data_IF_206052021501
#
_entry.id   IF_206052021501
#
_cell.length_a   1.000
_cell.length_b   1.000
_cell.length_c   1.000
_cell.angle_alpha   90.00
_cell.angle_beta   90.00
_cell.angle_gamma   90.00
#
_symmetry.space_group_name_H-M   'P 1'
#
loop_
_entity.id
_entity.type
_entity.pdbx_description
1 polymer ?
#
# COMPACT_ATOMS: atom_id res chain seq x y z
N UNK A 1 31.14 5.16 1.77
CA UNK A 1 30.17 4.42 0.97
C UNK A 1 30.18 3.18 2.31
N UNK A 2 28.68 2.94 2.90
CA UNK A 2 28.92 1.80 3.82
C UNK A 2 28.64 0.47 3.15
N UNK A 3 29.49 -0.30 3.23
CA UNK A 3 29.76 -1.61 2.20
C UNK A 3 28.81 -2.32 2.40
N UNK A 4 27.93 -2.66 2.82
CA UNK A 4 27.42 -3.48 2.64
C UNK A 4 25.84 -3.42 1.38
N UNK A 5 26.40 -2.39 0.26
CA UNK A 5 25.10 -1.89 -0.34
C UNK A 5 25.40 -2.40 -1.66
N UNK A 6 24.45 -3.05 -2.08
CA UNK A 6 24.06 -3.38 -3.63
C UNK A 6 23.59 -3.33 -4.99
N UNK A 7 23.92 -1.57 -5.89
CA UNK A 7 23.18 -1.06 -6.56
C UNK A 7 23.46 -1.41 -8.05
N UNK A 8 22.84 -2.07 -8.73
CA UNK A 8 23.01 -2.44 -10.08
C UNK A 8 21.66 -1.34 -10.94
N UNK A 9 22.30 -0.34 -11.69
CA UNK A 9 21.54 -0.07 -12.74
C UNK A 9 22.56 1.47 -12.99
N UNK A 10 21.82 2.27 -14.15
CA UNK A 10 22.22 3.47 -14.24
C UNK A 10 21.27 4.65 -13.17
N UNK A 11 22.22 5.64 -12.51
CA UNK A 11 22.08 5.99 -10.72
C UNK A 11 20.75 5.46 -9.71
N UNK A 12 21.35 3.96 -9.81
CA UNK A 12 20.77 3.07 -8.76
C UNK A 12 21.58 3.75 -7.15
N UNK A 13 21.02 4.17 -6.62
CA UNK A 13 21.48 4.96 -5.41
C UNK A 13 22.62 5.87 -5.17
N UNK A 14 22.33 6.42 -6.30
CA UNK A 14 23.24 7.95 -6.71
C UNK A 14 23.34 8.83 -5.46
N UNK A 15 22.33 9.26 -4.99
CA UNK A 15 22.54 10.08 -3.75
C UNK A 15 22.87 9.17 -2.21
N UNK A 16 23.35 8.25 -2.28
CA UNK A 16 23.82 7.30 -0.80
C UNK A 16 24.63 7.92 -0.15
N UNK A 17 24.50 8.69 0.56
CA UNK A 17 25.48 9.03 1.55
C UNK A 17 25.37 8.44 2.98
N UNK A 18 25.09 7.18 3.84
CA UNK A 18 25.33 6.92 4.88
C UNK A 18 26.84 6.33 5.76
N UNK A 19 27.31 7.72 6.14
CA UNK A 19 28.16 7.40 6.76
C UNK A 19 28.26 6.72 8.33
N UNK A 20 27.29 5.97 8.83
CA UNK A 20 27.08 5.40 9.99
C UNK A 20 27.71 3.84 9.47
N UNK A 21 27.80 3.48 8.87
CA UNK A 21 28.43 2.51 8.37
C UNK A 21 27.53 1.27 8.24
N UNK A 22 26.50 1.55 8.21
CA UNK A 22 25.13 0.21 8.10
C UNK A 22 24.61 1.22 6.91
N UNK A 23 24.33 0.11 5.55
CA UNK A 23 23.38 -0.18 4.36
C UNK A 23 22.50 -1.02 4.39
N UNK A 24 23.23 -1.97 3.73
CA UNK A 24 22.62 -2.88 3.51
C UNK A 24 21.25 -3.11 3.11
N UNK A 25 21.20 -2.44 1.72
CA UNK A 25 20.18 -2.06 1.00
C UNK A 25 20.64 -2.78 -0.16
N UNK A 26 19.33 -2.84 -1.33
CA UNK A 26 19.12 -3.52 -2.78
C UNK A 26 18.76 -2.54 -3.60
N UNK A 27 19.69 -2.37 -4.73
CA UNK A 27 19.00 -1.34 -5.80
C UNK A 27 19.30 -2.09 -7.19
N UNK A 28 17.99 -2.35 -7.82
CA UNK A 28 18.42 -3.07 -9.22
C UNK A 28 17.61 -2.46 -9.77
N UNK A 29 18.13 -1.64 -11.09
CA UNK A 29 16.97 -0.83 -12.08
C UNK A 29 17.59 0.72 -12.09
N UNK A 30 17.17 1.30 -13.48
CA UNK A 30 17.56 2.09 -13.57
C UNK A 30 16.84 3.59 -12.53
N UNK A 31 17.88 4.20 -11.91
CA UNK A 31 17.14 4.84 -10.73
C UNK A 31 16.57 4.50 -9.35
N UNK A 32 16.48 3.15 -9.48
CA UNK A 32 16.12 2.48 -8.44
C UNK A 32 16.85 2.74 -6.88
N UNK A 33 16.25 3.22 -6.06
CA UNK A 33 16.99 3.71 -4.70
C UNK A 33 17.73 5.41 -5.35
N UNK A 34 17.26 5.93 -6.11
CA UNK A 34 17.94 7.19 -7.08
C UNK A 34 17.98 8.16 -5.95
N UNK A 35 17.38 8.36 -4.73
CA UNK A 35 16.80 9.68 -3.71
C UNK A 35 17.41 9.13 -2.57
N UNK A 36 17.57 7.84 -1.88
CA UNK A 36 17.86 7.30 -1.04
C UNK A 36 19.65 7.74 -0.43
N UNK A 37 19.00 8.52 0.44
CA UNK A 37 20.23 8.91 1.55
C UNK A 37 20.90 8.49 2.49
N UNK A 38 20.02 8.05 3.54
CA UNK A 38 20.83 7.71 4.66
C UNK A 38 20.03 6.15 5.32
N UNK A 39 18.83 5.99 4.87
CA UNK A 39 17.98 4.91 4.84
C UNK A 39 18.86 3.64 4.97
N UNK A 40 18.07 2.49 5.50
CA UNK A 40 18.83 1.78 5.63
C UNK A 40 18.12 0.14 5.30
N UNK A 41 18.48 -0.83 5.22
CA UNK A 41 17.62 -2.58 5.07
C UNK A 41 16.67 -2.43 4.17
N UNK A 42 17.14 -1.67 2.70
CA UNK A 42 15.38 -1.38 1.57
C UNK A 42 16.01 -2.42 0.69
N UNK A 43 14.79 -2.63 -0.10
CA UNK A 43 15.10 -3.44 -1.29
C UNK A 43 14.26 -2.73 -2.27
N UNK A 44 14.65 -2.14 -3.32
CA UNK A 44 14.39 -1.57 -4.40
C UNK A 44 14.47 -2.34 -5.90
N UNK A 45 13.62 -3.05 -6.52
CA UNK A 45 13.60 -3.73 -7.75
C UNK A 45 12.75 -3.49 -8.67
N UNK A 46 13.26 -2.12 -9.79
CA UNK A 46 12.65 -1.63 -10.76
C UNK A 46 12.93 -0.70 -11.19
N UNK A 47 12.20 -0.28 -12.46
CA UNK A 47 12.59 1.28 -12.35
C UNK A 47 12.22 2.45 -11.50
N UNK A 48 13.02 3.19 -11.44
CA UNK A 48 12.54 3.64 -9.96
C UNK A 48 11.77 3.63 -8.53
N UNK A 49 11.71 2.49 -8.75
CA UNK A 49 11.38 1.88 -7.49
C UNK A 49 12.20 2.58 -6.20
N UNK A 50 11.40 2.92 -5.33
CA UNK A 50 11.59 3.69 -3.93
C UNK A 50 11.90 4.95 -4.09
N UNK A 51 11.90 5.70 -5.75
CA UNK A 51 11.98 7.10 -6.43
C UNK A 51 11.03 7.04 -7.01
N UNK A 52 9.87 8.07 -6.42
CA UNK A 52 8.64 8.22 -7.35
C UNK A 52 9.71 9.90 -8.13
N UNK A 53 8.88 9.28 -9.62
CA UNK A 53 9.37 10.31 -10.39
C UNK A 53 8.69 11.24 -9.93
N UNK A 54 9.66 12.72 -10.49
CA UNK A 54 9.00 13.89 -9.77
C UNK A 54 9.29 14.70 -8.80
N UNK A 55 9.82 13.93 -8.23
CA UNK A 55 10.49 14.31 -6.37
C UNK A 55 9.51 14.30 -5.86
N UNK A 56 8.30 13.41 -5.68
CA UNK A 56 7.19 13.50 -4.53
C UNK A 56 7.05 12.90 -3.25
N UNK A 57 6.65 13.73 -2.24
CA UNK A 57 6.48 13.16 -1.19
C UNK A 57 6.84 11.73 -1.10
N UNK A 58 6.40 10.80 -1.95
CA UNK A 58 6.28 9.63 -1.60
C UNK A 58 7.78 8.83 -2.15
N UNK A 59 8.94 9.66 -2.38
CA UNK A 59 9.97 9.13 -2.60
C UNK A 59 10.57 8.60 -1.47
N UNK A 60 11.19 7.62 -1.74
CA UNK A 60 11.88 6.97 0.01
C UNK A 60 13.28 7.70 0.14
N UNK A 61 13.46 8.51 1.12
CA UNK A 61 15.13 9.28 1.11
C UNK A 61 16.09 8.69 2.64
N UNK A 62 14.94 8.68 3.38
CA UNK A 62 15.89 8.34 5.03
C UNK A 62 14.95 7.26 5.80
N UNK A 63 13.97 6.54 4.72
CA UNK A 63 13.18 5.54 5.39
C UNK A 63 13.71 4.23 5.43
N UNK A 64 13.12 3.35 6.25
CA UNK A 64 14.40 1.98 6.55
C UNK A 64 13.07 0.32 6.28
N UNK A 65 13.60 -0.91 6.25
CA UNK A 65 13.28 -1.92 6.09
C UNK A 65 11.90 -1.94 4.88
N UNK A 66 12.22 -1.13 4.06
CA UNK A 66 11.11 -1.11 2.83
C UNK A 66 11.45 -1.98 2.15
N UNK A 67 10.29 -2.65 1.27
CA UNK A 67 10.60 -3.80 -0.01
C UNK A 67 10.01 -3.21 -1.03
N UNK A 68 10.30 -2.52 -2.40
CA UNK A 68 9.61 -2.05 -3.25
C UNK A 68 9.61 -2.75 -4.71
N UNK A 69 9.38 -3.94 -5.18
CA UNK A 69 9.40 -3.98 -6.33
C UNK A 69 8.52 -3.55 -7.38
N UNK A 70 8.56 -3.19 -8.79
CA UNK A 70 7.65 -2.99 -9.87
C UNK A 70 8.57 -1.98 -10.18
N UNK A 71 8.12 -1.52 -11.27
CA UNK A 71 8.31 -0.07 -12.00
C UNK A 71 7.23 1.41 -10.84
N UNK A 72 8.52 1.93 -10.41
CA UNK A 72 7.56 3.27 -9.58
C UNK A 72 6.97 2.64 -8.95
N UNK A 73 7.50 1.38 -8.45
CA UNK A 73 6.23 1.19 -6.79
C UNK A 73 7.10 1.80 -5.74
N UNK A 74 6.58 2.80 -4.88
CA UNK A 74 6.68 3.60 -4.19
C UNK A 74 6.45 3.54 -2.53
N UNK A 75 6.73 4.38 -1.71
CA UNK A 75 6.51 4.51 -0.18
C UNK A 75 5.35 5.66 0.02
N UNK A 76 4.94 5.11 1.20
CA UNK A 76 3.63 6.61 1.75
C UNK A 76 4.63 7.93 2.05
N UNK A 77 6.17 8.22 1.93
CA UNK A 77 6.66 9.40 2.35
C UNK A 77 8.47 9.20 2.05
N UNK A 78 8.94 10.42 2.11
CA UNK A 78 10.59 10.18 2.26
C UNK A 78 11.24 9.37 3.63
N UNK A 79 10.33 9.31 4.76
CA UNK A 79 11.28 8.68 5.72
C UNK A 79 10.09 7.17 5.65
N UNK A 80 9.86 6.85 5.13
CA UNK A 80 8.68 5.49 4.98
C UNK A 80 9.12 4.27 5.36
N UNK A 81 8.45 3.57 6.86
CA UNK A 81 9.44 2.03 7.07
C UNK A 81 8.61 0.94 7.16
N UNK A 82 8.88 -0.01 6.91
CA UNK A 82 8.52 -1.12 6.97
C UNK A 82 7.42 -1.54 6.19
N UNK A 83 7.42 -0.99 5.03
CA UNK A 83 6.50 -0.91 3.81
C UNK A 83 6.82 -1.35 2.98
N UNK A 84 5.55 -2.49 2.10
CA UNK A 84 6.01 -3.43 0.83
C UNK A 84 5.26 -2.94 0.05
N UNK A 85 5.78 -2.60 -1.48
CA UNK A 85 5.06 -1.91 -2.20
C UNK A 85 5.43 -3.20 -3.69
N UNK A 86 4.49 -3.65 -3.97
CA UNK A 86 4.63 -4.70 -5.05
C UNK A 86 3.66 -4.73 -6.14
N UNK A 87 4.42 -4.36 -8.01
CA UNK A 87 3.59 -4.24 -8.86
C UNK A 87 4.20 -2.68 -9.64
N UNK A 88 3.08 -2.34 -10.59
CA UNK A 88 3.24 -1.33 -11.18
C UNK A 88 2.83 -0.14 -10.24
N UNK A 89 2.95 0.80 -10.20
CA UNK A 89 3.14 2.06 -9.66
C UNK A 89 2.28 1.72 -7.94
N UNK A 90 2.79 0.62 -7.63
CA UNK A 90 2.37 0.09 -6.71
C UNK A 90 2.82 1.44 -4.78
N UNK A 91 1.74 1.89 -4.16
CA UNK A 91 2.02 2.76 -3.07
C UNK A 91 1.16 2.48 -1.72
N UNK A 92 2.30 2.48 -0.94
CA UNK A 92 1.89 2.52 0.74
C UNK A 92 1.36 3.82 1.04
N UNK A 93 -0.08 3.87 1.92
CA UNK A 93 -0.33 5.34 2.54
C UNK A 93 -0.01 5.36 3.82
N UNK A 94 0.97 4.29 4.53
CA UNK A 94 1.13 4.66 5.65
C UNK A 94 2.30 3.60 5.85
N UNK A 95 2.86 3.50 6.75
CA UNK A 95 4.28 2.83 7.77
C UNK A 95 3.34 1.18 7.96
N UNK A 96 4.09 0.07 8.23
CA UNK A 96 3.84 -1.23 8.25
C UNK A 96 2.60 -1.95 7.44
N UNK A 97 2.80 -1.00 5.94
CA UNK A 97 2.10 -1.53 5.25
C UNK A 97 2.15 -2.67 3.74
N UNK A 98 1.23 -3.34 3.42
CA UNK A 98 1.90 -4.12 2.78
C UNK A 98 0.49 -4.00 1.00
N UNK A 99 1.05 -3.41 -0.35
CA UNK A 99 0.34 -3.07 -0.90
C UNK A 99 0.71 -3.55 -2.21
N UNK A 100 -0.25 -4.67 -2.84
CA UNK A 100 0.17 -5.22 -4.13
C UNK A 100 -0.91 -4.80 -5.17
N UNK A 101 -0.54 -3.89 -6.34
CA UNK A 101 -0.58 -3.06 -7.36
C UNK A 101 -0.93 -1.95 -7.28
N UNK A 102 -1.79 -1.35 -8.00
CA UNK A 102 -2.11 -0.07 -8.04
C UNK A 102 -3.72 0.01 -8.18
N UNK A 103 -4.64 1.05 -8.41
CA UNK A 103 -5.92 1.44 -7.86
C UNK A 103 -6.63 0.36 -9.53
N UNK A 104 -5.56 0.24 -10.69
CA UNK A 104 -5.93 -0.86 -12.20
C UNK A 104 -6.59 -2.19 -11.68
N UNK A 105 -5.67 -2.83 -10.26
CA UNK A 105 -5.87 -4.09 -10.36
C UNK A 105 -7.46 -4.43 -10.20
N UNK A 106 -7.73 -5.50 -11.20
CA UNK A 106 -9.37 -5.82 -11.08
C UNK A 106 -9.39 -7.29 -9.71
N UNK A 107 -8.16 -7.56 -9.41
CA UNK A 107 -8.49 -9.12 -9.28
C UNK A 107 -7.47 -9.58 -8.52
N UNK A 108 -6.84 -9.70 -7.20
CA UNK A 108 -6.44 -10.65 -6.68
C UNK A 108 -6.33 -12.23 -7.02
N UNK A 109 -5.48 -12.73 -7.87
CA UNK A 109 -5.81 -14.56 -7.82
C UNK A 109 -5.05 -15.02 -7.07
N UNK A 110 -5.54 -16.18 -5.99
CA UNK A 110 -4.79 -16.95 -5.08
C UNK A 110 -5.73 -18.25 -4.87
N UNK A 111 -4.41 -19.08 -4.82
CA UNK A 111 -4.72 -20.45 -4.44
C UNK A 111 -5.41 -21.03 -3.39
N UNK A 112 -4.59 -19.95 -2.09
CA UNK A 112 -5.68 -20.36 -0.83
C UNK A 112 -6.92 -18.72 -0.71
N UNK A 113 -7.77 -18.98 -0.74
CA UNK A 113 -8.93 -18.29 -0.24
C UNK A 113 -9.41 -17.48 1.07
N UNK A 114 -8.15 -18.18 1.83
CA UNK A 114 -8.25 -17.25 3.08
C UNK A 114 -7.14 -16.77 3.56
N UNK A 115 -7.07 -15.45 3.97
CA UNK A 115 -5.84 -14.83 4.66
C UNK A 115 -6.48 -15.15 6.47
N UNK A 116 -5.53 -15.24 6.58
CA UNK A 116 -5.83 -16.01 8.17
C UNK A 116 -5.18 -14.83 8.99
N UNK A 117 -5.71 -14.47 10.13
CA UNK A 117 -5.31 -13.24 11.09
C UNK A 117 -4.64 -14.89 12.64
N UNK A 118 -3.50 -14.71 13.02
CA UNK A 118 -2.97 -14.71 13.96
C UNK A 118 -4.20 -15.21 14.89
N UNK A 119 -4.92 -15.84 15.71
CA UNK A 119 -6.19 -15.62 16.49
C UNK A 119 -5.98 -16.97 17.68
N UNK A 120 -4.67 -16.68 17.97
CA UNK A 120 -5.03 -17.70 19.18
C UNK A 120 -5.29 -17.29 20.57
N UNK A 121 -6.28 -18.45 21.59
CA UNK A 121 -6.51 -17.85 22.82
C UNK A 121 -5.53 -17.36 23.67
N UNK A 122 -4.22 -17.76 23.43
CA UNK A 122 -3.16 -17.93 24.24
C UNK A 122 -2.51 -16.27 24.38
N UNK A 123 -2.85 -15.41 23.31
CA UNK A 123 -2.77 -13.93 22.71
C UNK A 123 -4.02 -13.24 23.42
N UNK A 124 -4.72 -13.83 23.95
CA UNK A 124 -5.92 -12.78 24.35
C UNK A 124 -6.58 -12.94 25.35
N UNK A 125 -6.59 -11.67 26.59
CA UNK A 125 -7.23 -11.81 27.76
C UNK A 125 -8.40 -10.97 27.88
N UNK A 126 -9.22 -11.38 29.13
CA UNK A 126 -10.35 -10.86 29.33
C UNK A 126 -11.56 -11.45 28.34
N UNK A 127 -11.30 -12.34 28.27
CA UNK A 127 -12.31 -13.79 27.01
C UNK A 127 -13.38 -13.15 28.33
N UNK A 128 -14.91 -12.50 27.58
CA UNK A 128 -16.22 -12.77 27.92
C UNK A 128 -16.96 -13.01 27.41
N UNK A 129 -18.19 -13.51 27.31
CA UNK A 129 -19.75 -13.98 26.53
C UNK A 129 -20.35 -12.34 26.15
N UNK A 130 -20.08 -12.52 24.37
CA UNK A 130 -20.48 -11.15 24.18
C UNK A 130 -22.04 -10.87 24.26
N UNK A 131 -22.23 -9.65 25.05
CA UNK A 131 -23.50 -9.28 25.18
C UNK A 131 -24.97 -9.36 24.38
N UNK A 132 -24.43 -9.47 23.30
CA UNK A 132 -25.32 -8.94 21.97
C UNK A 132 -26.00 -10.30 21.50
N UNK A 133 -27.49 -10.46 21.44
CA UNK A 133 -28.23 -11.44 21.23
C UNK A 133 -28.54 -11.41 19.51
N UNK A 134 -30.08 -12.08 19.49
CA UNK A 134 -30.96 -11.93 18.25
C UNK A 134 -31.11 -10.44 17.67
N UNK A 135 -31.18 -9.55 19.00
CA UNK A 135 -31.93 -8.37 18.58
C UNK A 135 -30.98 -7.22 17.96
N UNK A 136 -29.44 -7.70 18.17
CA UNK A 136 -28.50 -7.58 17.79
C UNK A 136 -28.17 -7.50 16.15
N UNK A 137 -28.29 -8.67 16.09
CA UNK A 137 -28.50 -9.05 14.29
C UNK A 137 -29.51 -8.79 13.49
N UNK A 138 -30.31 -8.38 14.45
CA UNK A 138 -31.53 -7.69 13.68
C UNK A 138 -31.74 -6.28 13.24
N UNK A 139 -30.81 -5.84 13.97
CA UNK A 139 -30.30 -4.36 13.98
C UNK A 139 -29.59 -4.12 12.68
N UNK A 140 -28.72 -5.33 11.75
CA UNK A 140 -27.46 -5.42 11.19
C UNK A 140 -28.64 -5.57 9.87
N UNK A 141 -28.63 -4.76 8.96
CA UNK A 141 -29.30 -4.25 7.82
C UNK A 141 -28.50 -4.48 6.66
N UNK A 142 -28.68 -5.92 5.92
CA UNK A 142 -27.86 -6.18 4.33
C UNK A 142 -28.72 -5.55 3.61
N UNK A 143 -27.65 -5.28 2.60
CA UNK A 143 -28.58 -4.85 1.33
C UNK A 143 -27.55 -4.86 -0.03
N UNK A 144 -28.91 -4.97 -1.22
CA UNK A 144 -28.55 -5.24 -2.08
C UNK A 144 -27.83 -3.56 -3.02
N UNK A 145 -27.10 -3.80 -3.17
CA UNK A 145 -26.26 -2.58 -3.82
C UNK A 145 -26.04 -2.20 -5.49
N UNK A 146 -25.29 -1.37 -6.18
CA UNK A 146 -24.78 -1.48 -7.11
C UNK A 146 -23.62 -0.91 -7.18
N UNK A 147 -22.32 -0.51 -7.64
CA UNK A 147 -20.98 -0.30 -7.05
C UNK A 147 -21.06 1.38 -8.20
N UNK A 148 -21.00 2.13 -7.97
CA UNK A 148 -21.03 3.53 -8.15
C UNK A 148 -20.02 4.33 -7.85
N UNK A 149 -18.66 3.66 -8.10
CA UNK A 149 -17.62 4.42 -7.86
C UNK A 149 -17.43 5.90 -8.49
N UNK A 150 -17.49 6.73 -8.22
CA UNK A 150 -16.87 8.23 -8.09
C UNK A 150 -15.63 8.38 -9.05
N UNK A 151 -15.71 8.88 -10.34
CA UNK A 151 -14.63 9.42 -11.33
C UNK A 151 -13.41 9.23 -10.44
N UNK A 152 -12.43 8.92 -10.78
CA UNK A 152 -10.76 9.25 -10.06
C UNK A 152 -10.20 9.89 -11.18
N UNK A 153 -9.31 11.42 -10.71
CA UNK A 153 -8.27 11.87 -12.05
C UNK A 153 -7.07 10.85 -12.15
N UNK A 154 -6.38 10.72 -13.29
CA UNK A 154 -5.14 10.70 -13.32
C UNK A 154 -4.16 11.38 -14.27
N UNK A 155 -3.43 12.31 -14.54
CA UNK A 155 -2.66 12.40 -14.98
C UNK A 155 -1.90 11.82 -15.52
N UNK A 156 -2.19 12.18 -17.21
CA UNK A 156 -1.54 11.46 -18.38
C UNK A 156 -0.64 12.70 -19.17
N UNK A 157 0.66 12.05 -19.43
CA UNK A 157 1.78 12.52 -20.12
C UNK A 157 1.92 12.36 -21.38
N UNK A 158 1.81 13.13 -22.22
CA UNK A 158 2.00 12.37 -23.70
C UNK A 158 3.85 12.46 -23.87
N UNK A 159 4.07 12.02 -25.46
CA UNK A 159 4.95 12.26 -25.89
C UNK A 159 5.89 13.57 -26.10
N UNK A 160 5.27 14.42 -25.98
CA UNK A 160 5.43 15.91 -26.26
C UNK A 160 5.82 16.74 -24.68
N UNK A 161 5.19 15.86 -23.67
CA UNK A 161 5.34 16.37 -22.27
C UNK A 161 4.05 17.26 -21.83
N UNK A 162 3.44 17.28 -22.27
CA UNK A 162 2.50 17.74 -21.91
C UNK A 162 1.42 17.06 -21.17
N UNK A 163 0.42 17.52 -19.86
CA UNK A 163 -0.41 17.26 -18.56
C UNK A 163 -1.91 17.45 -19.35
N UNK A 164 -2.07 16.26 -19.56
CA UNK A 164 -3.66 15.91 -19.65
C UNK A 164 -4.82 15.43 -18.03
N UNK A 165 -5.51 16.01 -17.76
CA UNK A 165 -6.48 15.16 -16.70
C UNK A 165 -7.11 14.35 -17.49
N UNK A 166 -7.08 13.19 -16.97
CA UNK A 166 -8.26 11.91 -17.38
C UNK A 166 -8.92 11.29 -16.30
N UNK A 167 -10.61 11.60 -16.53
CA UNK A 167 -11.43 10.69 -15.90
C UNK A 167 -10.83 9.02 -16.01
N UNK A 168 -11.52 8.23 -15.29
CA UNK A 168 -11.62 6.68 -15.29
C UNK A 168 -11.91 6.15 -14.09
N UNK A 169 -12.84 4.99 -13.97
CA UNK A 169 -13.76 4.95 -12.99
C UNK A 169 -12.97 3.30 -12.80
N UNK A 170 -13.33 2.61 -11.57
CA UNK A 170 -13.02 1.48 -11.14
C UNK A 170 -13.39 0.52 -11.88
N UNK A 171 -13.31 -0.46 -12.01
CA UNK A 171 -13.79 -1.80 -12.74
C UNK A 171 -14.77 -2.66 -12.48
N UNK A 172 -14.97 -1.94 -10.99
CA UNK A 172 -16.26 -2.41 -10.24
C UNK A 172 -17.66 -1.46 -10.15
N UNK A 173 -17.40 -0.23 -11.12
CA UNK A 173 -18.38 0.42 -11.79
C UNK A 173 -19.76 -0.48 -11.87
N UNK A 174 -20.84 -0.21 -11.74
CA UNK A 174 -21.72 -1.19 -12.45
C UNK A 174 -22.09 -2.36 -11.59
N UNK A 175 -20.77 -3.00 -11.03
CA UNK A 175 -21.30 -4.35 -10.30
C UNK A 175 -22.29 -4.39 -9.29
N UNK A 176 -23.54 -5.32 -9.21
CA UNK A 176 -24.47 -5.89 -8.31
C UNK A 176 -23.74 -6.42 -7.40
N UNK A 177 -23.83 -5.97 -5.94
CA UNK A 177 -23.33 -6.90 -4.56
C UNK A 177 -24.52 -6.92 -3.72
N UNK A 178 -24.14 -7.70 -3.08
CA UNK A 178 -24.81 -7.97 -1.88
C UNK A 178 -23.78 -7.28 -0.30
N UNK A 179 -24.51 -6.93 0.87
CA UNK A 179 -23.12 -6.14 1.80
C UNK A 179 -24.10 -5.39 2.76
N UNK A 180 -22.94 -4.74 3.74
CA UNK A 180 -23.95 -3.74 4.83
C UNK A 180 -23.07 -2.23 3.93
N UNK A 181 -23.41 -1.41 4.39
CA UNK A 181 -23.36 -0.12 4.45
C UNK A 181 -22.42 0.71 5.72
N UNK A 182 -21.33 0.62 5.53
CA UNK A 182 -20.52 1.09 6.44
C UNK A 182 -21.19 2.03 7.77
N UNK A 183 -21.77 3.02 6.73
CA UNK A 183 -22.64 4.18 7.75
C UNK A 183 -23.66 3.39 8.51
N UNK A 184 -23.81 2.80 8.05
CA UNK A 184 -25.50 2.08 8.37
C UNK A 184 -24.48 1.08 9.59
N UNK A 185 -23.31 0.31 9.40
CA UNK A 185 -23.40 -0.36 10.37
C UNK A 185 -22.41 0.36 11.84
N UNK A 186 -22.20 1.76 11.38
CA UNK A 186 -21.56 2.93 12.30
C UNK A 186 -22.34 3.12 13.27
N UNK A 187 -23.94 3.04 13.25
CA UNK A 187 -24.82 3.83 13.73
C UNK A 187 -25.56 2.26 15.12
N UNK A 188 -24.55 0.79 14.78
CA UNK A 188 -24.81 0.34 16.06
C UNK A 188 -23.89 -0.52 15.76
N UNK A 189 -22.39 0.15 15.54
CA UNK A 189 -21.00 -0.65 16.51
C UNK A 189 -20.57 0.39 17.78
N UNK A 190 -20.43 -0.12 18.21
CA UNK A 190 -19.51 0.33 19.63
C UNK A 190 -17.87 0.16 19.71
N UNK A 191 -17.40 0.84 20.88
CA UNK A 191 -16.19 0.84 21.02
C UNK A 191 -15.35 -0.53 21.02
N UNK A 192 -15.84 -1.62 21.14
CA UNK A 192 -15.91 -2.94 21.29
C UNK A 192 -15.98 -3.79 20.13
N UNK A 193 -16.79 -3.30 19.21
CA UNK A 193 -17.33 -4.39 17.94
C UNK A 193 -16.21 -4.40 16.89
N UNK A 194 -15.92 -3.10 16.88
CA UNK A 194 -14.47 -3.14 15.56
C UNK A 194 -15.41 -3.37 14.11
N UNK A 195 -16.56 -3.15 13.86
CA UNK A 195 -17.02 -3.98 13.13
C UNK A 195 -16.89 -2.99 11.17
N UNK A 196 -16.21 -1.99 11.46
CA UNK A 196 -15.57 -0.51 10.59
C UNK A 196 -14.47 -0.19 11.17
N UNK A 197 -13.58 -0.72 10.13
CA UNK A 197 -12.00 -0.02 10.02
C UNK A 197 -12.29 1.40 8.85
#
# INVERSE_FOLDING_TARGET
TSPDNTFIGKQSGLVFNNTSGDGRNVGVGSISAGALTTGIYNVFVGYAAGNASGGTSSTVTTGNFNTMVGYEAKGSSTAASNQNSFGYSAACSANDQITLGDSSIGALRCQVTTITSLSDERDKTSIEDLPYGLDFVDSLKPRKFVWDHRAETKTEIDEEGNETQVEFYSANKGKKDIGFIAQELQSVDDDFLNLIY
#
